data_IF_178942969310
#
_entry.id   IF_178942969310
#
_cell.length_a   1.000
_cell.length_b   1.000
_cell.length_c   1.000
_cell.angle_alpha   90.00
_cell.angle_beta   90.00
_cell.angle_gamma   90.00
#
_symmetry.space_group_name_H-M   'P 1'
#
loop_
_entity.id
_entity.type
_entity.pdbx_description
1 polymer ?
#
# COMPACT_ATOMS: atom_id res chain seq x y z
N UNK A 1 17.23 1.00 1.33
CA UNK A 1 16.09 -0.34 1.22
C UNK A 1 17.05 -0.96 -0.42
N UNK A 2 17.98 -1.54 0.53
CA UNK A 2 18.65 -2.19 -0.81
C UNK A 2 18.62 -3.70 -1.01
N UNK A 3 17.93 -4.00 -0.30
CA UNK A 3 17.52 -5.88 -0.43
C UNK A 3 16.35 -5.59 -1.68
N UNK A 4 17.25 -5.63 -3.05
CA UNK A 4 15.92 -5.82 -4.04
C UNK A 4 15.76 -7.43 -3.78
N UNK A 5 15.95 -9.13 -3.26
CA UNK A 5 15.11 -9.37 -3.57
C UNK A 5 13.54 -9.55 -2.84
N UNK A 6 13.47 -8.44 -1.91
CA UNK A 6 12.07 -8.01 -1.26
C UNK A 6 11.68 -7.20 -1.87
N UNK A 7 12.19 -6.01 -2.02
CA UNK A 7 11.70 -4.84 -2.67
C UNK A 7 12.23 -4.33 -3.69
N UNK A 8 11.37 -3.81 -4.59
CA UNK A 8 11.03 -3.58 -6.14
C UNK A 8 10.71 -1.83 -5.61
N UNK A 9 11.34 -0.88 -6.64
CA UNK A 9 11.26 0.52 -6.70
C UNK A 9 10.11 0.62 -7.92
N UNK A 10 9.05 1.10 -7.42
CA UNK A 10 8.30 1.67 -8.22
C UNK A 10 8.69 3.11 -8.83
N UNK A 11 7.98 2.78 -10.56
CA UNK A 11 8.47 3.86 -11.28
C UNK A 11 7.37 4.67 -11.64
N UNK A 12 6.11 4.26 -10.66
CA UNK A 12 5.00 5.13 -11.17
C UNK A 12 4.04 4.97 -9.53
N UNK A 13 3.19 5.40 -9.46
CA UNK A 13 2.07 5.32 -8.28
C UNK A 13 0.71 4.39 -9.12
N UNK A 14 0.44 2.94 -8.74
CA UNK A 14 0.20 1.99 -9.32
C UNK A 14 -1.46 2.13 -8.51
N UNK A 15 -1.55 2.77 -7.45
CA UNK A 15 -3.34 3.21 -7.07
C UNK A 15 -4.16 2.98 -8.25
N UNK A 16 -4.89 3.76 -8.92
CA UNK A 16 -5.37 3.84 -9.60
C UNK A 16 -6.06 2.11 -10.67
N UNK A 17 -4.79 1.96 -11.00
CA UNK A 17 -4.82 0.53 -11.39
C UNK A 17 -5.56 -0.27 -10.55
N UNK A 18 -4.95 -0.34 -9.45
CA UNK A 18 -5.60 -1.14 -8.12
C UNK A 18 -6.94 -0.97 -8.02
N UNK A 19 -7.09 0.17 -8.02
CA UNK A 19 -8.65 0.64 -7.66
C UNK A 19 -9.64 -0.29 -8.89
N UNK A 20 -8.97 -0.10 -9.84
CA UNK A 20 -10.02 -0.41 -11.37
C UNK A 20 -9.91 -2.02 -11.01
N UNK A 21 -8.85 -2.25 -10.74
CA UNK A 21 -9.01 -4.14 -10.70
C UNK A 21 -9.89 -4.79 -9.77
N UNK A 22 -10.31 -3.92 -8.54
CA UNK A 22 -11.05 -4.42 -7.46
C UNK A 22 -12.60 -3.73 -7.84
N UNK A 23 -12.68 -2.65 -8.04
CA UNK A 23 -14.21 -2.18 -9.14
C UNK A 23 -14.41 -3.62 -9.98
N UNK A 24 -13.90 -3.62 -10.63
CA UNK A 24 -14.00 -4.84 -11.66
C UNK A 24 -14.69 -6.40 -11.23
N UNK A 25 -13.87 -6.85 -9.93
CA UNK A 25 -14.14 -7.55 -9.36
C UNK A 25 -15.09 -7.58 -8.31
N UNK A 26 -15.50 -6.49 -7.81
CA UNK A 26 -16.71 -6.37 -7.10
C UNK A 26 -18.11 -6.46 -8.03
N UNK A 27 -17.84 -5.62 -9.17
CA UNK A 27 -19.13 -5.31 -9.75
C UNK A 27 -19.01 -6.92 -10.75
N UNK A 28 -18.40 -7.48 -11.05
CA UNK A 28 -18.53 -8.98 -11.22
C UNK A 28 -19.00 -9.98 -10.39
N UNK A 29 -18.90 -10.19 -8.85
CA UNK A 29 -19.07 -10.51 -8.23
C UNK A 29 -20.64 -10.25 -7.68
N UNK A 30 -20.87 -8.89 -7.76
CA UNK A 30 -22.37 -8.61 -7.74
C UNK A 30 -23.33 -8.73 -8.51
N UNK A 31 -22.79 -8.73 -10.08
CA UNK A 31 -23.60 -9.30 -11.18
C UNK A 31 -23.74 -10.44 -10.92
N UNK A 32 -23.10 -11.74 -10.18
CA UNK A 32 -22.92 -12.93 -10.43
C UNK A 32 -24.02 -13.54 -9.32
N UNK A 33 -23.76 -12.83 -8.18
CA UNK A 33 -24.81 -12.69 -7.28
C UNK A 33 -23.67 -13.60 -6.14
N UNK A 34 -22.27 -13.38 -6.28
CA UNK A 34 -21.52 -13.68 -5.42
C UNK A 34 -21.48 -12.66 -4.19
N UNK A 35 -22.21 -11.56 -4.21
CA UNK A 35 -21.69 -10.47 -3.40
C UNK A 35 -23.24 -10.10 -2.99
N UNK A 36 -23.83 -9.52 -1.85
CA UNK A 36 -24.73 -8.35 -2.11
C UNK A 36 -24.34 -6.98 -1.84
N UNK A 37 -25.20 -6.29 -2.22
CA UNK A 37 -24.79 -4.58 -2.04
C UNK A 37 -24.10 -4.08 -0.67
N UNK A 38 -24.26 -4.71 0.30
CA UNK A 38 -23.64 -4.60 1.54
C UNK A 38 -22.40 -4.52 1.25
N UNK A 39 -21.98 -5.85 0.99
CA UNK A 39 -20.51 -6.36 1.04
C UNK A 39 -19.81 -6.18 -0.15
N UNK A 40 -20.31 -5.88 -1.47
CA UNK A 40 -20.08 -4.63 -2.31
C UNK A 40 -19.28 -3.14 -1.84
N UNK A 41 -20.37 -2.77 -1.62
CA UNK A 41 -20.26 -1.64 -0.83
C UNK A 41 -19.12 -1.50 0.37
N UNK A 42 -19.01 -2.32 1.11
CA UNK A 42 -17.72 -2.20 2.09
C UNK A 42 -16.62 -3.22 1.60
N UNK A 43 -16.42 -3.48 0.30
CA UNK A 43 -15.32 -3.94 -0.16
C UNK A 43 -14.79 -2.92 -1.30
N UNK A 44 -15.46 -1.83 -1.83
CA UNK A 44 -15.60 -1.00 -2.29
C UNK A 44 -14.38 0.38 -0.96
N UNK A 45 -13.68 0.69 -1.64
CA UNK A 45 -12.69 1.88 -1.15
C UNK A 45 -12.33 2.60 -1.48
N UNK A 46 -12.94 4.11 -1.51
CA UNK A 46 -13.09 4.84 -2.56
C UNK A 46 -11.56 5.94 -2.20
N UNK A 47 -10.76 5.84 -0.98
CA UNK A 47 -9.77 6.88 -0.62
C UNK A 47 -8.69 5.36 -0.19
N UNK A 48 -8.47 4.26 -0.78
CA UNK A 48 -7.27 3.74 -0.06
C UNK A 48 -5.80 4.24 0.21
N UNK A 49 -5.27 3.67 1.94
CA UNK A 49 -4.16 4.14 1.74
C UNK A 49 -3.27 3.54 1.38
N UNK A 50 -2.05 3.87 1.24
CA UNK A 50 -0.63 2.95 0.13
C UNK A 50 0.23 2.78 1.59
N UNK A 51 0.54 1.83 2.22
CA UNK A 51 1.55 1.61 2.87
C UNK A 51 3.08 2.36 2.75
N UNK A 52 3.32 3.29 3.86
CA UNK A 52 4.78 3.71 3.60
C UNK A 52 5.53 3.48 4.55
N UNK A 53 6.99 3.15 4.01
CA UNK A 53 8.33 2.38 5.17
C UNK A 53 8.19 4.03 5.47
N UNK A 54 8.37 4.39 6.98
CA UNK A 54 8.54 5.50 7.50
C UNK A 54 9.84 5.19 7.97
N UNK A 55 11.01 5.70 7.81
CA UNK A 55 12.24 6.38 8.28
C UNK A 55 12.72 7.25 9.48
N UNK A 56 13.01 6.97 10.38
CA UNK A 56 13.84 8.16 10.86
C UNK A 56 15.51 8.19 10.42
N UNK A 57 15.62 9.52 10.85
CA UNK A 57 17.35 9.93 9.83
C UNK A 57 18.04 9.68 11.35
N UNK A 58 19.26 8.95 11.37
CA UNK A 58 20.32 8.91 11.91
C UNK A 58 21.19 9.84 11.68
N UNK A 59 20.90 10.62 12.40
CA UNK A 59 21.67 12.54 12.55
C UNK A 59 23.75 12.56 13.05
N UNK A 60 22.99 11.32 13.62
CA UNK A 60 24.48 11.16 14.15
C UNK A 60 25.81 10.45 13.38
N UNK A 61 25.33 9.86 12.36
CA UNK A 61 25.86 9.06 11.23
C UNK A 61 26.75 9.70 10.27
N UNK A 62 25.24 11.07 10.03
CA UNK A 62 25.61 12.01 8.02
C UNK A 62 24.79 13.43 9.24
N UNK A 63 25.15 14.37 8.62
CA UNK A 63 24.41 15.39 9.04
C UNK A 63 23.09 16.11 7.87
N UNK A 64 23.82 15.93 6.97
CA UNK A 64 23.78 16.20 5.21
C UNK A 64 23.13 14.73 4.35
N UNK A 65 23.00 14.34 5.00
CA UNK A 65 22.44 12.72 4.23
C UNK A 65 22.48 11.39 5.40
N UNK A 66 21.80 11.43 5.92
CA UNK A 66 21.26 10.75 7.38
C UNK A 66 21.09 9.39 6.75
N UNK A 67 21.54 8.28 7.08
CA UNK A 67 20.89 6.34 6.42
C UNK A 67 19.56 6.76 7.69
N UNK A 68 18.31 6.31 6.85
CA UNK A 68 17.19 6.23 7.40
C UNK A 68 17.12 4.62 8.13
N UNK A 69 16.67 4.78 9.49
CA UNK A 69 16.31 3.57 10.20
C UNK A 69 14.36 3.49 9.71
N UNK A 70 14.49 1.69 9.40
CA UNK A 70 13.05 1.60 9.33
C UNK A 70 12.41 1.82 10.74
N UNK A 71 11.43 2.70 10.86
CA UNK A 71 10.54 2.09 12.42
C UNK A 71 9.71 1.61 12.22
N UNK A 72 10.20 0.39 12.86
CA UNK A 72 9.47 -1.11 12.83
C UNK A 72 8.40 -0.75 14.41
N UNK A 73 7.09 -0.67 14.23
CA UNK A 73 6.16 -0.73 15.64
C UNK A 73 6.35 -2.14 16.08
N UNK A 74 7.32 -2.44 16.81
CA UNK A 74 7.25 -3.92 17.59
C UNK A 74 5.70 -3.60 18.30
N UNK A 75 4.62 -3.97 18.17
CA UNK A 75 3.69 -4.63 18.88
C UNK A 75 3.92 -5.68 19.53
N UNK A 76 4.08 -5.74 20.56
CA UNK A 76 4.31 -7.40 21.45
C UNK A 76 2.43 -8.40 20.79
#
# INVERSE_FOLDING_TARGET
LDDTATYRRLTYDPIHKFQKIIEEHINFGLHAGYLDQRTAAYLHVPFPRHPVLYTLPKLHKDSTNPPGRPIVSANE
#
